data_IF_475993391600
#
_entry.id   IF_475993391600
#
_cell.length_a   1.000
_cell.length_b   1.000
_cell.length_c   1.000
_cell.angle_alpha   90.00
_cell.angle_beta   90.00
_cell.angle_gamma   90.00
#
_symmetry.space_group_name_H-M   'P 1'
#
loop_
_entity.id
_entity.type
_entity.pdbx_description
1 polymer ?
#
# COMPACT_ATOMS: atom_id res chain seq x y z
N UNK A 1 -9.95 -6.98 0.54
CA UNK A 1 -8.89 -6.85 1.50
C UNK A 1 -7.76 -6.99 0.31
N UNK A 2 -6.66 -6.05 1.03
CA UNK A 2 -5.28 -5.68 0.53
C UNK A 2 -4.51 -6.17 1.20
N UNK A 3 -3.75 -7.39 0.98
CA UNK A 3 -2.83 -8.29 1.67
C UNK A 3 -1.85 -7.30 2.51
N UNK A 4 -0.99 -7.78 3.37
CA UNK A 4 0.47 -7.33 4.13
C UNK A 4 1.82 -6.86 2.80
N UNK A 5 1.81 -5.77 2.60
CA UNK A 5 2.48 -4.85 1.61
C UNK A 5 2.85 -3.77 2.13
N UNK A 6 4.04 -3.12 1.59
CA UNK A 6 5.04 -1.98 1.88
C UNK A 6 4.99 -0.94 0.52
N UNK A 7 5.06 0.02 1.25
CA UNK A 7 5.21 1.05 0.19
C UNK A 7 6.43 1.43 -0.25
N UNK A 8 7.03 0.97 -0.96
CA UNK A 8 8.22 1.48 -0.90
C UNK A 8 8.70 2.97 -0.63
N UNK A 9 7.81 3.82 -1.60
CA UNK A 9 8.40 5.35 -1.57
C UNK A 9 6.65 6.12 -0.58
N UNK A 10 6.67 7.28 -1.54
CA UNK A 10 5.42 8.12 -0.29
C UNK A 10 4.28 7.16 -1.24
N UNK A 11 2.71 6.92 -0.52
CA UNK A 11 1.78 6.98 -0.99
C UNK A 11 0.69 8.26 -0.79
N UNK A 12 -0.34 7.96 -1.93
CA UNK A 12 -1.02 9.36 -1.82
C UNK A 12 -2.65 8.32 -2.09
N UNK A 13 -3.59 8.14 -1.02
CA UNK A 13 -4.70 8.13 -1.86
C UNK A 13 -5.99 9.24 -1.01
N UNK A 14 -7.00 9.48 -2.10
CA UNK A 14 -7.93 9.84 -1.83
C UNK A 14 -9.35 9.19 -1.88
N UNK A 15 -10.12 9.17 -1.05
CA UNK A 15 -11.24 8.41 -0.89
C UNK A 15 -12.54 9.43 -1.44
N UNK A 16 -12.78 8.38 -2.74
CA UNK A 16 -14.13 8.69 -3.54
C UNK A 16 -15.52 8.17 -3.06
N UNK A 17 -15.60 7.00 -2.38
CA UNK A 17 -16.98 6.13 -1.99
C UNK A 17 -16.34 5.62 -0.85
N UNK A 18 -17.52 5.20 0.12
CA UNK A 18 -16.90 4.66 1.22
C UNK A 18 -15.69 4.61 1.96
N UNK A 19 -15.06 3.66 2.57
CA UNK A 19 -13.83 3.70 3.63
C UNK A 19 -12.61 2.79 3.53
N UNK A 20 -11.37 3.58 3.65
CA UNK A 20 -10.17 2.65 3.79
C UNK A 20 -10.07 2.42 5.43
N UNK A 21 -9.96 1.48 6.15
CA UNK A 21 -8.75 1.06 7.06
C UNK A 21 -8.39 -0.04 7.47
N UNK A 22 -7.09 0.38 7.86
CA UNK A 22 -5.88 -0.27 8.70
C UNK A 22 -6.13 -1.34 9.36
N UNK A 23 -5.50 -2.02 9.45
CA UNK A 23 -5.83 -3.54 9.99
C UNK A 23 -4.67 -3.83 10.98
N UNK A 24 -3.74 -3.67 10.32
CA UNK A 24 -2.25 -4.15 11.00
C UNK A 24 -1.56 -3.15 10.53
N UNK A 25 -0.15 -2.93 11.25
CA UNK A 25 0.97 -2.38 11.25
C UNK A 25 0.75 -0.84 11.94
N UNK A 26 1.85 0.04 11.45
CA UNK A 26 2.06 1.65 12.43
C UNK A 26 0.56 2.26 12.47
N UNK A 27 0.02 2.43 11.19
CA UNK A 27 -1.29 2.82 10.98
C UNK A 27 -2.62 2.25 11.51
N UNK A 28 -2.37 0.98 12.56
CA UNK A 28 -3.99 0.41 12.59
C UNK A 28 -5.01 1.12 13.30
N UNK A 29 -6.21 1.14 12.72
CA UNK A 29 -7.05 1.82 13.33
C UNK A 29 -7.42 3.48 12.60
N UNK A 30 -6.46 3.50 12.28
CA UNK A 30 -6.97 4.78 11.02
C UNK A 30 -8.01 4.22 9.77
N UNK A 31 -8.46 4.99 9.72
CA UNK A 31 -9.85 4.70 8.93
C UNK A 31 -10.18 5.72 8.26
N UNK A 32 -9.66 6.21 6.62
CA UNK A 32 -10.31 7.23 6.16
C UNK A 32 -11.48 7.22 4.95
N UNK A 33 -12.46 8.25 5.04
CA UNK A 33 -13.85 8.10 4.93
C UNK A 33 -13.50 8.99 3.28
N UNK A 34 -15.10 8.93 2.39
CA UNK A 34 -14.73 9.65 1.50
C UNK A 34 -14.81 11.28 1.61
N UNK A 35 -14.10 11.58 0.90
CA UNK A 35 -13.76 13.08 1.16
C UNK A 35 -12.08 13.29 1.95
N UNK A 36 -11.72 12.23 2.24
CA UNK A 36 -10.98 12.12 3.37
C UNK A 36 -9.42 11.75 2.45
N UNK A 37 -8.31 12.40 2.52
CA UNK A 37 -7.07 12.08 2.02
C UNK A 37 -6.16 11.89 2.80
N UNK A 38 -5.28 10.26 2.68
CA UNK A 38 -4.33 10.00 3.09
C UNK A 38 -2.57 9.73 2.66
N UNK A 39 -2.04 10.26 3.38
CA UNK A 39 -0.45 10.27 3.19
C UNK A 39 0.48 9.18 3.77
N UNK A 40 0.90 7.88 3.28
CA UNK A 40 2.23 7.35 4.40
C UNK A 40 3.54 7.45 3.32
N UNK A 41 3.75 7.45 4.61
CA UNK A 41 5.72 7.40 4.38
C UNK A 41 6.15 6.26 4.18
N UNK A 42 7.63 6.15 3.33
CA UNK A 42 8.14 5.35 2.70
C UNK A 42 8.20 4.08 3.78
N UNK A 43 8.09 3.23 3.15
CA UNK A 43 8.89 1.98 4.13
C UNK A 43 7.51 1.55 5.10
N UNK A 44 6.12 2.26 5.18
CA UNK A 44 4.83 1.91 6.10
C UNK A 44 4.43 0.31 5.64
N UNK A 45 4.34 -0.53 6.27
CA UNK A 45 3.93 -1.57 5.98
C UNK A 45 2.53 -2.21 6.89
N UNK A 46 1.89 -2.79 6.10
CA UNK A 46 0.53 -2.65 6.78
C UNK A 46 -0.69 -3.80 6.25
N UNK A 47 -1.94 -4.23 6.44
CA UNK A 47 -2.75 -4.80 5.68
C UNK A 47 -3.82 -3.58 6.03
N UNK A 48 -5.11 -3.95 4.57
CA UNK A 48 -5.67 -2.65 4.33
C UNK A 48 -7.15 -3.62 4.21
N UNK A 49 -8.02 -2.35 4.09
CA UNK A 49 -9.19 -2.76 3.82
C UNK A 49 -10.25 -2.00 3.80
N UNK A 50 -11.47 -2.36 2.95
CA UNK A 50 -12.69 -1.58 3.37
C UNK A 50 -13.64 -2.17 3.65
N UNK A 51 -14.47 -1.87 4.45
CA UNK A 51 -15.13 -2.85 5.60
C UNK A 51 -16.92 -2.73 4.86
N UNK A 52 -16.95 -1.87 4.21
CA UNK A 52 -18.21 -1.66 3.11
C UNK A 52 -18.00 -0.92 1.91
N UNK A 53 -16.94 -1.34 1.30
CA UNK A 53 -16.75 -1.54 -0.01
C UNK A 53 -15.90 0.14 0.13
N UNK A 54 -15.40 0.48 -1.03
CA UNK A 54 -14.51 1.73 -1.29
C UNK A 54 -13.92 1.88 -2.91
N UNK A 55 -14.61 3.08 -3.17
CA UNK A 55 -13.73 3.36 -4.36
C UNK A 55 -12.54 4.35 -4.26
N UNK A 56 -11.67 4.61 -4.44
CA UNK A 56 -10.23 5.33 -4.09
C UNK A 56 -9.40 6.01 -5.35
N UNK A 57 -8.82 7.12 -5.63
CA UNK A 57 -7.55 7.42 -6.32
C UNK A 57 -6.28 6.75 -5.35
N UNK A 58 -5.88 6.11 -5.67
CA UNK A 58 -4.12 5.70 -5.46
C UNK A 58 -3.03 5.95 -5.86
N UNK A 59 -2.11 6.85 -6.12
CA UNK A 59 -1.15 6.68 -6.63
C UNK A 59 0.26 6.26 -5.77
N UNK A 60 0.95 6.10 -6.36
CA UNK A 60 2.15 5.36 -6.40
C UNK A 60 3.45 5.66 -6.51
N UNK A 61 4.33 5.38 -6.52
CA UNK A 61 5.63 6.42 -7.26
C UNK A 61 6.23 4.96 -7.81
N UNK A 62 6.45 4.20 -6.72
CA UNK A 62 6.87 2.66 -7.30
C UNK A 62 5.75 1.57 -6.85
N UNK A 63 5.90 0.27 -7.38
CA UNK A 63 5.23 -0.87 -6.95
C UNK A 63 5.33 -1.25 -5.55
N UNK A 64 4.42 -1.43 -4.99
CA UNK A 64 4.31 -1.58 -3.71
C UNK A 64 4.97 -3.30 -3.74
N UNK A 65 5.63 -3.29 -2.43
CA UNK A 65 6.06 -4.92 -2.07
C UNK A 65 4.75 -5.64 -1.54
N UNK A 66 4.31 -6.30 -2.30
CA UNK A 66 3.48 -7.48 -1.43
C UNK A 66 4.23 -9.05 -0.83
N UNK A 67 4.04 -9.23 0.50
CA UNK A 67 4.52 -10.34 1.41
C UNK A 67 3.35 -11.42 1.11
N UNK A 68 3.96 -12.28 0.40
CA UNK A 68 2.79 -13.96 0.79
C UNK A 68 3.77 -14.76 1.82
N UNK A 69 2.99 -15.77 2.06
CA UNK A 69 2.77 -16.45 3.38
C UNK A 69 3.76 -17.93 2.98
N UNK A 70 4.76 -17.77 1.82
CA UNK A 70 5.30 -18.18 1.51
C UNK A 70 6.76 -17.73 1.93
N UNK A 71 7.00 -16.76 2.04
CA UNK A 71 7.78 -15.86 1.76
C UNK A 71 8.30 -14.83 0.66
N UNK A 72 7.78 -15.13 -0.40
CA UNK A 72 8.10 -14.35 -1.54
C UNK A 72 7.72 -13.20 -1.44
N UNK A 73 8.35 -11.62 -2.02
CA UNK A 73 8.13 -10.68 -2.64
C UNK A 73 7.61 -10.22 -3.70
N UNK A 74 6.51 -9.95 -3.83
CA UNK A 74 5.91 -9.74 -5.21
C UNK A 74 5.42 -7.97 -5.77
N UNK A 75 5.22 -7.98 -6.38
CA UNK A 75 4.57 -6.67 -6.80
C UNK A 75 3.51 -7.36 -7.12
N UNK A 76 2.48 -6.13 -7.36
CA UNK A 76 0.73 -6.31 -8.24
C UNK A 76 -0.11 -7.49 -9.36
N UNK A 77 1.24 -7.44 -9.86
CA UNK A 77 1.28 -8.41 -11.09
C UNK A 77 1.60 -9.75 -10.66
N UNK A 78 2.76 -9.98 -9.48
CA UNK A 78 2.74 -11.66 -9.11
C UNK A 78 4.35 -11.73 -9.38
N UNK A 79 5.14 -10.56 -9.86
CA UNK A 79 6.52 -10.93 -10.35
C UNK A 79 7.14 -11.05 -9.01
N UNK A 80 8.58 -11.11 -9.18
CA UNK A 80 8.95 -10.84 -8.24
C UNK A 80 9.91 -9.65 -7.98
N UNK A 81 9.88 -9.10 -6.78
CA UNK A 81 9.60 -7.67 -6.55
C UNK A 81 11.26 -7.02 -6.91
N UNK A 82 12.18 -7.46 -6.53
CA UNK A 82 13.38 -7.24 -6.74
C UNK A 82 13.89 -6.96 -7.36
N UNK A 83 13.55 -8.77 -8.38
CA UNK A 83 14.29 -8.44 -9.99
C UNK A 83 13.25 -7.46 -10.99
N UNK A 84 12.12 -7.31 -10.80
CA UNK A 84 11.44 -5.96 -11.37
C UNK A 84 11.72 -4.46 -11.30
N UNK A 85 11.84 -4.71 -10.01
CA UNK A 85 11.44 -2.90 -9.13
C UNK A 85 12.68 -2.80 -8.62
N UNK A 86 13.78 -3.52 -8.06
CA UNK A 86 14.60 -3.41 -7.28
C UNK A 86 15.94 -2.65 -7.23
N UNK A 87 15.96 -2.00 -8.66
CA UNK A 87 16.33 -1.07 -9.06
C UNK A 87 15.83 0.76 -8.82
N UNK A 88 14.45 0.83 -8.48
CA UNK A 88 14.16 1.72 -8.07
C UNK A 88 13.85 2.19 -6.79
N UNK A 89 14.07 1.43 -5.22
CA UNK A 89 14.59 1.31 -4.41
C UNK A 89 15.50 1.83 -3.75
N UNK A 90 16.56 2.13 -4.30
CA UNK A 90 17.60 3.22 -3.97
C UNK A 90 17.24 4.60 -4.61
N UNK A 91 16.61 5.91 -3.79
CA UNK A 91 16.72 7.39 -4.35
C UNK A 91 18.22 7.35 -4.34
N UNK A 92 18.80 8.15 -5.53
CA UNK A 92 20.45 8.22 -5.68
C UNK A 92 20.85 8.79 -4.49
N UNK A 93 22.01 8.24 -4.00
CA UNK A 93 23.21 8.49 -3.06
C UNK A 93 23.90 10.10 -3.71
#
# INVERSE_FOLDING_TARGET
MLPDHEHVHIEQTYVLEGHLVDKEGPAKGIEAKAGEFVWREPGSRHVAWCPEGGLMLAIFQVPNKFFEADGRVVDAAGHDWDETWGHTGKGGS
#
